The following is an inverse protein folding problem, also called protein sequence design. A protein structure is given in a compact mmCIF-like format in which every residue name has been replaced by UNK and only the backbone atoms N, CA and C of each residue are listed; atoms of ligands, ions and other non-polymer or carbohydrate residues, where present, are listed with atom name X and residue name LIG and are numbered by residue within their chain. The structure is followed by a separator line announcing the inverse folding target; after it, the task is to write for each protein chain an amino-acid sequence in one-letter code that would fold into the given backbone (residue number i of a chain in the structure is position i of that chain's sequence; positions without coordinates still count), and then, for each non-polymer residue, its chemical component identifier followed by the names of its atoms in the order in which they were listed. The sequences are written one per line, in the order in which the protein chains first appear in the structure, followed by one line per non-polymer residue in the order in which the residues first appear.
data_IF_469854669958
#
_entry.id   IF_469854669958
#
_cell.length_a   1.000
_cell.length_b   1.000
_cell.length_c   1.000
_cell.angle_alpha   90.00
_cell.angle_beta   90.00
_cell.angle_gamma   90.00
#
_symmetry.space_group_name_H-M   'P 1'
#
loop_
_entity.id
_entity.type
_entity.pdbx_description
1 polymer ?
#
# COMPACT_ATOMS: atom_id res chain seq x y z
N UNK A 1 3.18 23.30 28.91
CA UNK A 1 1.78 22.41 28.09
C UNK A 1 1.72 22.61 27.35
N UNK A 2 1.87 21.81 26.20
CA UNK A 2 1.09 22.66 24.80
C UNK A 2 -0.28 21.82 24.82
N UNK A 3 -1.41 22.78 24.98
CA UNK A 3 -2.44 22.17 24.46
C UNK A 3 -3.06 22.92 23.85
N UNK A 4 -3.37 22.48 22.28
CA UNK A 4 -3.96 23.01 21.62
C UNK A 4 -5.58 23.24 21.87
N UNK A 5 -6.33 24.16 21.37
CA UNK A 5 -8.01 24.16 21.69
C UNK A 5 -8.30 23.93 20.27
N UNK A 6 -7.90 23.92 19.42
CA UNK A 6 -8.57 23.61 18.02
C UNK A 6 -9.83 22.51 18.06
N UNK A 7 -10.43 21.97 17.25
CA UNK A 7 -11.46 20.70 17.56
C UNK A 7 -10.98 20.07 16.29
N UNK A 8 -10.37 18.97 16.72
CA UNK A 8 -9.90 17.88 15.96
C UNK A 8 -11.37 17.41 15.32
N UNK A 9 -11.27 16.61 14.13
CA UNK A 9 -12.72 16.14 13.72
C UNK A 9 -12.32 14.49 13.27
N UNK A 10 -13.37 14.06 13.55
CA UNK A 10 -13.12 12.50 12.98
C UNK A 10 -14.66 12.06 12.08
N UNK A 11 -14.30 11.13 11.54
CA UNK A 11 -15.11 10.71 10.17
C UNK A 11 -17.01 10.47 10.59
N UNK A 12 -17.07 10.56 12.08
CA UNK A 12 -18.30 10.51 12.58
C UNK A 12 -19.32 11.62 12.92
N UNK A 13 -17.68 12.84 12.64
CA UNK A 13 -18.38 14.14 12.83
C UNK A 13 -18.90 14.91 11.19
N UNK A 14 -18.63 14.24 10.26
CA UNK A 14 -18.98 15.02 9.00
C UNK A 14 -19.80 14.11 8.52
N UNK A 15 -20.28 14.66 7.35
CA UNK A 15 -21.08 14.37 6.34
C UNK A 15 -21.14 15.05 5.03
N UNK A 16 -21.29 13.85 4.35
CA UNK A 16 -20.79 14.64 2.86
C UNK A 16 -22.43 15.22 2.15
N UNK A 17 -22.41 16.28 1.79
CA UNK A 17 -23.52 17.13 1.32
C UNK A 17 -23.88 16.47 -0.49
N UNK A 18 -25.27 16.28 -0.55
CA UNK A 18 -25.09 15.32 -1.90
C UNK A 18 -25.12 16.98 -2.33
N UNK A 19 -24.94 16.73 -4.13
CA UNK A 19 -24.76 17.36 -5.08
C UNK A 19 -25.58 16.80 -6.23
N UNK A 20 -26.13 17.85 -7.10
CA UNK A 20 -26.72 17.43 -8.83
C UNK A 20 -25.86 16.95 -9.19
N UNK A 21 -25.60 16.05 -9.95
CA UNK A 21 -25.27 15.16 -10.58
C UNK A 21 -25.66 14.50 -11.99
N UNK A 22 -24.94 13.99 -13.41
CA UNK A 22 -25.12 13.93 -14.68
C UNK A 22 -25.12 11.82 -14.79
N UNK A 23 -24.56 12.00 -13.86
CA UNK A 23 -23.86 10.55 -13.15
C UNK A 23 -25.08 9.10 -13.18
N UNK A 24 -26.06 8.65 -14.39
CA UNK A 24 -27.29 7.94 -14.41
C UNK A 24 -27.36 6.62 -14.09
N UNK A 25 -26.16 6.11 -13.43
CA UNK A 25 -25.88 5.06 -12.28
C UNK A 25 -24.62 4.26 -12.25
N UNK A 26 -24.77 3.91 -10.58
CA UNK A 26 -23.27 3.43 -10.12
C UNK A 26 -22.51 3.31 -10.71
N UNK A 27 -23.18 2.05 -11.50
CA UNK A 27 -21.83 1.80 -12.56
C UNK A 27 -20.53 2.27 -13.47
N UNK A 28 -21.78 3.37 -13.31
CA UNK A 28 -21.05 4.67 -14.44
C UNK A 28 -19.60 5.05 -13.33
N UNK A 29 -19.44 5.13 -12.45
CA UNK A 29 -18.35 5.46 -11.24
C UNK A 29 -17.54 5.01 -11.71
N UNK A 30 -16.21 5.20 -12.27
CA UNK A 30 -14.92 5.05 -12.13
C UNK A 30 -13.98 5.11 -10.92
N UNK A 31 -13.55 4.45 -10.05
CA UNK A 31 -12.55 4.24 -8.97
C UNK A 31 -11.69 4.66 -9.23
N UNK A 32 -11.08 3.76 -10.49
CA UNK A 32 -8.95 3.92 -10.51
C UNK A 32 -8.79 5.29 -10.22
N UNK A 33 -7.87 6.10 -10.07
CA UNK A 33 -7.14 7.34 -9.85
C UNK A 33 -5.67 7.10 -10.26
N UNK A 34 -5.48 7.78 -10.69
CA UNK A 34 -3.87 7.87 -11.11
C UNK A 34 -2.78 8.99 -10.12
N UNK A 35 -2.15 8.20 -10.14
CA UNK A 35 -1.17 8.94 -8.64
C UNK A 35 -0.01 9.22 -9.15
N UNK A 36 0.80 10.58 -9.62
CA UNK A 36 2.04 10.63 -9.77
C UNK A 36 2.35 10.90 -8.59
N UNK A 37 3.77 10.05 -7.93
CA UNK A 37 4.26 10.71 -6.79
C UNK A 37 5.84 11.09 -6.91
N UNK A 38 5.57 12.38 -6.23
CA UNK A 38 5.96 13.27 -6.73
C UNK A 38 8.22 13.69 -6.93
N UNK A 39 8.45 12.61 -5.54
CA UNK A 39 9.62 12.14 -5.30
C UNK A 39 10.56 11.05 -5.94
N UNK A 40 9.91 10.39 -6.53
CA UNK A 40 10.06 9.33 -7.14
C UNK A 40 9.36 9.07 -9.12
N UNK A 41 8.59 9.69 -8.98
CA UNK A 41 8.21 10.30 -10.35
C UNK A 41 7.47 9.13 -11.02
N UNK A 42 7.16 8.23 -10.23
CA UNK A 42 5.75 7.23 -10.46
C UNK A 42 4.85 7.38 -10.87
N UNK A 43 4.01 7.10 -12.01
CA UNK A 43 2.84 6.82 -11.84
C UNK A 43 1.90 5.50 -11.63
N UNK A 44 0.86 5.35 -10.77
CA UNK A 44 0.25 4.22 -10.18
C UNK A 44 -0.81 4.81 -10.65
N UNK A 45 -1.78 3.52 -11.01
CA UNK A 45 -3.11 3.51 -10.71
C UNK A 45 -4.18 2.12 -11.18
N UNK A 46 -4.80 2.39 -10.04
CA UNK A 46 -6.05 1.89 -9.07
C UNK A 46 -6.60 1.87 -8.42
N UNK A 47 -7.52 1.52 -7.97
CA UNK A 47 -8.33 1.69 -6.84
C UNK A 47 -7.84 2.33 -5.57
N UNK A 48 -7.69 3.38 -5.02
CA UNK A 48 -7.26 3.84 -3.69
C UNK A 48 -7.44 2.71 -2.39
N UNK A 49 -7.56 2.11 -2.28
CA UNK A 49 -7.84 1.34 -1.28
C UNK A 49 -7.11 0.30 -1.03
N UNK A 50 -6.69 -0.24 0.34
CA UNK A 50 -5.15 -0.95 0.78
C UNK A 50 -5.65 -1.90 1.65
N UNK A 51 -5.58 -3.34 1.77
CA UNK A 51 -5.53 -3.79 2.83
C UNK A 51 -4.07 -3.46 3.64
N UNK A 52 -4.58 -3.63 5.33
CA UNK A 52 -2.92 -3.36 6.23
C UNK A 52 -2.15 -4.51 6.44
N UNK A 53 -0.89 -4.11 6.98
CA UNK A 53 0.50 -4.74 7.17
C UNK A 53 0.17 -5.78 8.30
N UNK A 54 -0.93 -5.59 9.10
CA UNK A 54 -1.17 -6.64 9.82
C UNK A 54 -1.34 -8.04 9.58
N UNK A 55 -0.88 -8.81 10.46
CA UNK A 55 -0.29 -10.81 10.00
C UNK A 55 -1.91 -11.69 9.56
N UNK A 56 -3.07 -11.13 9.90
CA UNK A 56 -3.96 -11.39 9.76
C UNK A 56 -5.18 -11.03 8.44
N UNK A 57 -4.64 -9.72 7.97
CA UNK A 57 -5.27 -8.34 7.05
C UNK A 57 -4.22 -8.44 5.78
N UNK A 58 -2.79 -8.39 5.90
CA UNK A 58 -1.94 -8.20 4.62
C UNK A 58 -1.39 -9.71 4.81
N UNK A 59 -2.38 -10.90 4.27
CA UNK A 59 -1.76 -11.81 3.58
C UNK A 59 -1.49 -11.39 2.13
N UNK A 60 -0.35 -12.95 1.89
CA UNK A 60 -0.55 -13.08 0.01
C UNK A 60 -1.81 -13.49 -0.42
N UNK A 61 -2.73 -14.12 0.43
CA UNK A 61 -4.13 -14.45 0.02
C UNK A 61 -5.19 -13.70 -0.58
N UNK A 62 -5.07 -12.71 0.76
CA UNK A 62 -5.48 -11.24 0.11
C UNK A 62 -5.29 -10.13 -0.88
N UNK A 63 -3.69 -10.34 -1.20
CA UNK A 63 -3.03 -9.88 -2.52
C UNK A 63 -3.36 -10.33 -3.91
N UNK A 64 -3.85 -11.77 -3.62
CA UNK A 64 -3.72 -12.26 -4.95
C UNK A 64 -5.64 -12.16 -5.64
N UNK A 65 -6.69 -11.98 -4.22
CA UNK A 65 -7.76 -11.38 -4.38
C UNK A 65 -8.19 -10.12 -4.70
N UNK A 66 -7.18 -8.97 -4.12
CA UNK A 66 -7.59 -7.85 -4.08
C UNK A 66 -6.85 -7.19 -5.56
N UNK A 67 -5.79 -7.85 -6.04
CA UNK A 67 -5.60 -7.30 -7.19
C UNK A 67 -6.56 -7.64 -8.36
N UNK A 68 -6.89 -8.51 -8.39
CA UNK A 68 -8.54 -8.39 -9.68
C UNK A 68 -9.30 -7.44 -9.50
N UNK A 69 -9.31 -6.60 -8.54
CA UNK A 69 -9.91 -5.51 -8.04
C UNK A 69 -9.49 -4.11 -7.99
N UNK A 70 -7.72 -3.82 -8.83
CA UNK A 70 -7.11 -3.11 -8.83
C UNK A 70 -7.00 -2.58 -7.23
N UNK A 71 -6.98 -3.14 -6.12
CA UNK A 71 -7.02 -2.60 -4.98
C UNK A 71 -5.84 -3.02 -4.55
N UNK A 72 -4.92 -2.54 -3.47
CA UNK A 72 -3.29 -2.43 -3.17
C UNK A 72 -4.03 -3.24 -1.68
N UNK A 73 -2.84 -3.96 -1.22
CA UNK A 73 -2.67 -4.67 0.01
C UNK A 73 -0.70 -4.57 0.48
N UNK A 74 -0.84 -3.91 1.44
CA UNK A 74 0.30 -4.05 2.05
C UNK A 74 0.66 -5.49 2.95
N UNK A 75 1.61 -6.09 2.28
CA UNK A 75 2.34 -7.16 2.98
C UNK A 75 2.71 -7.16 3.99
N UNK A 76 2.24 -8.41 5.23
CA UNK A 76 3.21 -8.25 6.41
C UNK A 76 4.19 -8.20 6.38
N UNK A 77 5.09 -7.85 7.54
CA UNK A 77 6.59 -8.20 7.00
C UNK A 77 7.34 -9.62 7.97
N UNK A 78 6.51 -10.14 8.33
CA UNK A 78 6.70 -11.22 8.59
C UNK A 78 6.94 -12.26 7.72
N UNK A 79 6.51 -12.17 6.60
CA UNK A 79 7.01 -12.76 5.13
C UNK A 79 8.62 -12.62 4.81
N UNK A 80 8.97 -14.09 4.96
CA UNK A 80 10.85 -13.72 4.56
C UNK A 80 10.89 -13.84 2.61
N UNK A 81 11.83 -13.91 2.81
CA UNK A 81 12.41 -13.41 0.78
C UNK A 81 11.54 -14.57 -0.13
N UNK A 82 11.80 -15.70 0.25
CA UNK A 82 10.98 -16.88 -0.30
C UNK A 82 10.30 -16.93 -0.98
N UNK A 83 8.95 -16.81 0.35
CA UNK A 83 7.61 -16.35 0.34
C UNK A 83 7.15 -15.57 -1.21
N UNK A 84 8.16 -14.12 -0.77
CA UNK A 84 7.74 -13.24 -1.91
C UNK A 84 8.35 -13.99 -3.29
N UNK A 85 9.45 -14.47 -3.49
CA UNK A 85 9.95 -14.92 -4.81
C UNK A 85 8.70 -16.28 -4.96
N UNK A 86 8.04 -16.69 -4.46
CA UNK A 86 6.82 -17.93 -4.47
C UNK A 86 5.58 -17.61 -4.99
N UNK A 87 5.42 -16.25 -4.13
CA UNK A 87 3.82 -15.75 -4.70
C UNK A 87 4.07 -15.13 -5.68
N UNK A 88 5.01 -14.01 -6.59
CA UNK A 88 5.44 -13.54 -7.31
C UNK A 88 4.96 -14.36 -8.65
N UNK A 89 6.11 -15.52 -8.59
CA UNK A 89 5.79 -16.71 -9.31
C UNK A 89 4.64 -17.49 -10.17
N UNK A 90 3.94 -17.19 -8.95
CA UNK A 90 2.57 -17.95 -9.08
C UNK A 90 1.68 -16.38 -9.29
N UNK A 91 2.19 -15.60 -9.83
CA UNK A 91 1.06 -14.55 -10.41
C UNK A 91 0.47 -13.29 -9.57
N UNK A 92 1.07 -13.36 -7.96
CA UNK A 92 1.17 -12.14 -7.44
C UNK A 92 1.42 -10.77 -8.03
N UNK A 93 1.02 -9.80 -8.47
CA UNK A 93 1.36 -8.56 -9.48
C UNK A 93 2.07 -7.66 -7.90
N UNK A 94 3.08 -7.10 -8.29
CA UNK A 94 3.99 -6.00 -7.39
C UNK A 94 3.50 -4.54 -7.76
N UNK A 95 2.52 -4.19 -8.65
CA UNK A 95 1.75 -3.03 -8.64
C UNK A 95 0.65 -2.69 -8.20
N UNK A 96 -0.04 -3.63 -7.38
CA UNK A 96 -1.28 -3.83 -6.21
C UNK A 96 -0.13 -4.46 -4.76
N UNK A 97 0.87 -5.19 -4.63
CA UNK A 97 0.88 -5.68 -3.27
C UNK A 97 2.32 -5.19 -3.04
N UNK A 98 2.19 -4.35 -1.75
CA UNK A 98 3.73 -3.75 -1.32
C UNK A 98 4.90 -4.59 -0.11
N UNK A 99 5.83 -4.72 -0.23
CA UNK A 99 6.80 -5.23 0.71
C UNK A 99 6.87 -4.10 1.87
N UNK A 100 6.29 -4.66 3.08
CA UNK A 100 6.63 -3.83 4.08
C UNK A 100 7.75 -4.23 5.41
N UNK A 101 8.73 -2.85 5.38
CA UNK A 101 9.56 -2.77 6.43
C UNK A 101 9.26 -1.49 7.59
N UNK A 102 9.92 -2.04 8.80
CA UNK A 102 10.02 -0.74 9.75
C UNK A 102 10.88 -0.51 9.72
N UNK A 103 12.19 -0.80 11.06
CA UNK A 103 13.05 0.18 11.13
C UNK A 103 14.64 -0.71 10.88
N UNK A 104 14.18 -1.71 9.85
CA UNK A 104 15.57 -2.34 8.89
C UNK A 104 16.95 -1.73 8.54
N UNK A 105 18.14 -2.11 8.65
CA UNK A 105 19.30 -1.05 8.10
C UNK A 105 19.00 -1.08 6.40
N UNK A 106 19.13 0.08 5.32
CA UNK A 106 18.60 -0.11 4.11
C UNK A 106 19.48 -1.14 3.04
N UNK A 107 20.40 -1.78 3.96
CA UNK A 107 21.72 -2.28 3.68
C UNK A 107 20.63 -4.08 3.71
N UNK A 108 19.81 -4.31 4.62
CA UNK A 108 19.06 -5.67 4.68
C UNK A 108 17.86 -5.50 3.91
N UNK A 109 17.35 -4.20 3.60
CA UNK A 109 16.10 -4.22 2.54
C UNK A 109 16.49 -4.21 1.10
N UNK A 110 17.79 -3.96 0.30
CA UNK A 110 18.55 -3.87 -0.23
C UNK A 110 18.89 -5.19 -0.58
N UNK A 111 19.21 -5.94 0.09
CA UNK A 111 19.22 -7.17 0.25
C UNK A 111 18.01 -8.36 -0.24
N UNK A 112 16.72 -7.46 0.20
CA UNK A 112 15.67 -8.49 -0.03
C UNK A 112 15.32 -8.15 -1.47
N UNK A 113 15.00 -6.85 -1.48
CA UNK A 113 14.90 -6.23 -3.16
C UNK A 113 15.39 -6.75 -4.10
N UNK A 114 16.58 -6.94 -3.65
CA UNK A 114 17.97 -7.46 -4.77
C UNK A 114 17.82 -8.68 -4.92
N UNK A 115 17.07 -9.68 -4.11
CA UNK A 115 17.44 -11.08 -4.13
C UNK A 115 16.22 -11.38 -4.86
N UNK A 116 14.80 -10.47 -4.36
CA UNK A 116 13.24 -10.88 -5.10
C UNK A 116 13.76 -10.68 -6.71
N UNK A 117 14.52 -9.65 -6.74
CA UNK A 117 14.70 -9.16 -8.54
C UNK A 117 15.52 -9.80 -8.98
N UNK A 118 16.71 -10.35 -9.01
CA UNK A 118 17.39 -11.48 -9.30
C UNK A 118 16.65 -12.93 -9.14
N UNK A 119 15.66 -13.40 -8.69
CA UNK A 119 14.81 -14.53 -8.93
C UNK A 119 13.57 -14.48 -9.31
N UNK A 120 13.39 -13.59 -9.20
CA UNK A 120 11.78 -13.06 -10.33
C UNK A 120 11.62 -12.05 -11.63
N UNK A 121 13.25 -11.20 -11.77
CA UNK A 121 13.14 -10.54 -12.47
C UNK A 121 11.99 -9.16 -12.96
N UNK A 122 11.63 -9.12 -11.67
CA UNK A 122 10.58 -8.05 -10.97
C UNK A 122 10.72 -7.47 -10.62
N UNK A 123 10.91 -5.81 -10.96
CA UNK A 123 11.43 -4.52 -9.89
C UNK A 123 9.96 -4.43 -8.80
N UNK A 124 10.34 -4.18 -7.93
CA UNK A 124 10.02 -3.80 -6.67
C UNK A 124 9.49 -1.78 -6.81
N UNK A 125 8.57 -1.73 -7.24
CA UNK A 125 8.49 0.02 -7.36
C UNK A 125 7.72 0.48 -5.99
N UNK A 126 7.11 0.03 -5.26
CA UNK A 126 6.74 0.49 -4.09
C UNK A 126 6.83 -0.50 -2.82
N UNK A 127 7.41 0.61 -1.80
CA UNK A 127 7.46 -0.40 -0.37
C UNK A 127 6.98 0.76 0.63
N UNK A 128 6.30 -0.46 1.92
CA UNK A 128 5.63 0.44 2.91
C UNK A 128 6.51 0.61 3.70
N UNK A 129 6.84 1.39 4.63
CA UNK A 129 7.72 1.74 5.74
C UNK A 129 6.67 2.19 6.81
N UNK A 130 6.67 1.23 8.08
CA UNK A 130 5.21 1.58 9.23
C UNK A 130 6.13 0.83 10.26
N UNK A 131 6.18 1.84 11.43
CA UNK A 131 6.51 2.00 12.53
C UNK A 131 5.32 2.63 13.42
N UNK A 132 5.49 2.66 14.75
CA UNK A 132 4.42 3.67 15.94
C UNK A 132 4.35 5.16 15.70
N UNK A 133 5.43 5.08 15.64
CA UNK A 133 6.39 6.46 15.78
C UNK A 133 6.79 7.24 14.72
N UNK A 134 6.39 8.26 13.63
CA UNK A 134 7.10 8.02 12.27
C UNK A 134 7.78 9.41 12.61
N UNK A 135 7.86 10.54 13.99
CA UNK A 135 8.61 11.16 14.37
C UNK A 135 10.15 11.39 14.84
N UNK A 136 10.88 9.69 14.60
CA UNK A 136 12.07 9.68 15.67
C UNK A 136 12.89 9.93 14.83
N UNK A 137 14.19 10.14 14.94
CA UNK A 137 15.04 10.90 13.92
C UNK A 137 16.19 9.09 13.43
N UNK A 138 15.83 7.87 13.89
CA UNK A 138 15.98 6.80 13.74
C UNK A 138 15.01 5.99 12.25
N UNK A 139 13.82 7.06 12.12
CA UNK A 139 12.85 6.61 10.75
C UNK A 139 13.53 7.66 9.28
#
# INVERSE_FOLDING_TARGET
MFYSSEKKLNFKDVLIVPKSSKINSRKDVVLDTKILFPASGINWTGVPIMASNMDNVGTFEMGFALQNFHMTNAVSKFYNKDAWVKSISNGLDLEFNFITFGLQEISEIDEIISYILQKTNKNIKTIVFDIPNGYIEKF
#
